data_IF_536826324826
#
_entry.id   IF_536826324826
#
_cell.length_a   1.000
_cell.length_b   1.000
_cell.length_c   1.000
_cell.angle_alpha   90.00
_cell.angle_beta   90.00
_cell.angle_gamma   90.00
#
_symmetry.space_group_name_H-M   'P 1'
#
loop_
_entity.id
_entity.type
_entity.pdbx_description
1 polymer ?
#
# COMPACT_ATOMS: atom_id res chain seq x y z
N UNK A 1 54.55 -8.67 26.85
CA UNK A 1 53.99 -7.47 27.34
C UNK A 1 54.46 -6.17 26.40
N UNK A 2 53.33 -5.17 26.38
CA UNK A 2 52.16 -4.83 26.99
C UNK A 2 51.84 -3.57 25.83
N UNK A 3 50.77 -3.77 25.50
CA UNK A 3 50.31 -2.27 25.25
C UNK A 3 49.97 -1.36 25.94
N UNK A 4 50.08 0.63 25.89
CA UNK A 4 48.55 0.64 25.30
C UNK A 4 48.09 1.72 24.20
N UNK A 5 47.26 1.83 23.05
CA UNK A 5 46.24 2.56 23.86
C UNK A 5 46.17 3.72 23.41
N UNK A 6 45.32 4.59 21.94
CA UNK A 6 44.41 4.22 21.39
C UNK A 6 44.11 4.81 19.78
N UNK A 7 43.93 3.61 18.96
CA UNK A 7 43.39 3.78 17.47
C UNK A 7 41.79 3.19 16.99
N UNK A 8 41.26 4.00 16.96
CA UNK A 8 40.15 3.50 15.82
C UNK A 8 39.55 2.26 16.76
N UNK A 9 38.60 2.14 17.01
CA UNK A 9 37.16 1.22 17.73
C UNK A 9 35.78 1.67 17.68
N UNK A 10 35.29 1.90 16.27
CA UNK A 10 34.23 2.08 16.17
C UNK A 10 33.90 1.37 14.93
N UNK A 11 33.02 -0.12 15.49
CA UNK A 11 31.82 -0.60 14.78
C UNK A 11 31.58 -0.80 13.59
N UNK A 12 31.81 -2.24 13.24
CA UNK A 12 31.10 -2.72 12.18
C UNK A 12 29.73 -2.90 12.38
N UNK A 13 29.25 -2.81 11.64
CA UNK A 13 27.70 -3.24 11.39
C UNK A 13 27.21 -3.55 9.98
N UNK A 14 27.10 -4.58 9.65
CA UNK A 14 27.11 -5.46 8.52
C UNK A 14 25.94 -4.71 6.96
N UNK A 15 26.48 -4.87 5.97
CA UNK A 15 26.08 -4.18 4.60
C UNK A 15 26.63 -3.02 4.45
N UNK A 16 27.92 -2.98 4.12
CA UNK A 16 29.12 -2.26 3.72
C UNK A 16 28.38 -1.91 1.48
N UNK A 17 27.72 -0.85 1.38
CA UNK A 17 28.25 -1.03 0.03
C UNK A 17 29.59 0.10 0.00
N UNK A 18 30.23 -0.67 -0.75
CA UNK A 18 31.37 0.19 -0.97
C UNK A 18 31.47 0.83 -2.89
N UNK A 19 31.00 1.91 -2.22
CA UNK A 19 31.13 2.61 -3.74
C UNK A 19 32.73 2.88 -4.30
N UNK A 20 32.52 2.00 -5.80
CA UNK A 20 34.14 2.28 -6.53
C UNK A 20 34.07 3.60 -6.91
N UNK A 21 35.33 3.48 -7.34
CA UNK A 21 35.93 4.68 -7.91
C UNK A 21 35.21 5.01 -9.79
N UNK A 22 34.47 3.52 -10.42
CA UNK A 22 33.43 3.73 -11.35
C UNK A 22 32.44 4.72 -11.15
N UNK A 23 31.63 3.85 -10.08
CA UNK A 23 29.95 5.10 -9.52
C UNK A 23 30.18 6.04 -9.28
N UNK A 24 31.68 6.70 -9.14
CA UNK A 24 32.24 7.86 -8.97
C UNK A 24 31.90 8.62 -10.24
N UNK A 25 32.66 8.02 -11.66
CA UNK A 25 32.94 8.57 -12.48
C UNK A 25 31.47 8.76 -13.28
N UNK A 26 30.49 7.48 -13.50
CA UNK A 26 28.99 7.31 -14.11
C UNK A 26 28.35 8.21 -13.36
N UNK A 27 28.50 8.76 -11.94
CA UNK A 27 27.92 9.78 -11.64
C UNK A 27 27.89 11.71 -12.08
N UNK A 28 29.42 11.61 -11.97
CA UNK A 28 30.18 12.90 -12.36
C UNK A 28 29.55 13.26 -14.07
N UNK A 29 29.26 12.23 -14.67
CA UNK A 29 28.28 12.19 -16.03
C UNK A 29 27.28 12.93 -16.03
N UNK A 30 26.27 12.56 -15.02
CA UNK A 30 24.57 12.58 -15.23
C UNK A 30 24.89 14.16 -14.40
N UNK A 31 25.66 14.57 -13.75
CA UNK A 31 26.03 16.12 -13.52
C UNK A 31 26.25 17.13 -14.64
N UNK A 32 27.16 16.50 -15.32
CA UNK A 32 27.37 17.55 -16.51
C UNK A 32 26.52 17.25 -17.45
N UNK A 33 25.39 16.15 -17.45
CA UNK A 33 24.44 16.51 -18.86
C UNK A 33 23.08 16.99 -17.99
N UNK A 34 23.04 17.24 -16.75
CA UNK A 34 21.43 17.93 -15.88
C UNK A 34 22.17 19.61 -16.08
N UNK A 35 23.42 20.08 -16.12
CA UNK A 35 23.59 21.67 -15.85
C UNK A 35 24.30 22.27 -17.16
N UNK A 36 23.92 22.97 -17.55
CA UNK A 36 24.67 23.56 -18.77
C UNK A 36 25.46 24.35 -18.10
N UNK A 37 26.86 24.31 -18.07
CA UNK A 37 27.62 25.42 -16.92
C UNK A 37 27.56 26.82 -16.90
N UNK A 38 27.68 27.19 -15.93
CA UNK A 38 28.70 27.81 -15.35
C UNK A 38 28.60 29.07 -13.76
N UNK A 39 27.94 28.26 -12.94
CA UNK A 39 28.03 29.02 -11.11
C UNK A 39 27.26 27.91 -10.54
N UNK A 40 28.10 27.68 -9.97
CA UNK A 40 28.12 25.74 -8.60
C UNK A 40 28.46 26.31 -7.65
N UNK A 41 27.96 26.53 -6.76
CA UNK A 41 28.91 26.26 -5.53
C UNK A 41 28.57 25.41 -4.88
N UNK A 42 29.25 24.48 -4.21
CA UNK A 42 29.16 23.51 -3.18
C UNK A 42 28.82 23.75 -1.73
N UNK A 43 29.17 24.87 -1.40
CA UNK A 43 29.01 25.17 -0.41
C UNK A 43 27.40 25.95 0.19
N UNK A 44 26.33 25.90 -0.68
CA UNK A 44 24.98 26.21 -0.84
C UNK A 44 24.42 25.05 -0.35
N UNK A 45 24.96 23.45 -0.20
CA UNK A 45 24.55 22.33 0.01
C UNK A 45 25.08 21.57 1.22
N UNK A 46 25.70 22.51 1.73
CA UNK A 46 26.26 22.34 3.67
C UNK A 46 24.98 21.96 4.58
N UNK A 47 23.96 22.88 4.30
CA UNK A 47 22.94 22.65 5.29
C UNK A 47 22.17 21.69 4.85
N UNK A 48 22.06 20.46 4.50
CA UNK A 48 21.42 19.34 3.58
C UNK A 48 22.24 18.47 4.74
N UNK A 49 23.04 19.05 5.18
CA UNK A 49 23.57 17.61 6.08
C UNK A 49 23.43 17.80 7.38
N UNK A 50 22.37 19.13 7.85
CA UNK A 50 22.10 19.52 9.38
C UNK A 50 20.80 18.43 9.08
N UNK A 51 20.25 17.75 10.46
CA UNK A 51 19.02 17.60 11.02
C UNK A 51 18.41 18.07 10.17
N UNK A 52 17.18 17.20 9.70
CA UNK A 52 16.15 17.94 9.30
C UNK A 52 14.57 17.83 10.25
N UNK A 53 14.56 18.85 10.96
CA UNK A 53 13.64 18.63 12.07
C UNK A 53 12.15 19.61 12.02
N UNK A 54 11.41 18.69 10.92
CA UNK A 54 10.44 19.32 10.41
C UNK A 54 9.00 18.93 11.76
N UNK A 55 8.54 19.83 11.75
CA UNK A 55 6.93 19.36 13.44
C UNK A 55 5.59 19.39 12.22
N UNK A 56 5.49 18.45 12.36
CA UNK A 56 3.86 17.93 12.11
C UNK A 56 2.69 19.00 12.33
N UNK A 57 2.12 20.29 11.33
CA UNK A 57 1.30 21.02 11.83
C UNK A 57 0.25 20.24 12.48
N UNK A 58 -0.86 20.83 12.93
CA UNK A 58 -2.23 20.43 13.83
C UNK A 58 -3.36 20.46 12.22
N UNK A 59 -3.64 19.54 12.02
CA UNK A 59 -4.71 19.03 10.57
C UNK A 59 -6.07 18.85 11.08
N UNK A 60 -6.58 19.17 12.64
CA UNK A 60 -8.01 19.16 13.08
C UNK A 60 -8.44 20.52 12.71
N UNK A 61 -9.47 20.26 12.18
CA UNK A 61 -10.38 21.57 12.02
C UNK A 61 -12.04 21.06 12.48
N UNK A 62 -12.83 22.41 12.81
CA UNK A 62 -14.13 22.69 12.74
C UNK A 62 -14.81 21.64 11.91
N UNK A 63 -15.55 20.89 12.34
CA UNK A 63 -16.36 19.66 10.76
C UNK A 63 -15.55 18.94 9.81
N UNK A 64 -14.15 19.05 10.01
CA UNK A 64 -13.38 17.84 9.54
C UNK A 64 -13.57 16.55 10.32
N UNK A 65 -13.38 15.32 9.46
CA UNK A 65 -13.58 13.73 10.01
C UNK A 65 -12.34 13.73 10.35
N UNK A 66 -12.09 12.39 11.63
CA UNK A 66 -10.89 12.13 11.80
C UNK A 66 -10.62 11.45 10.90
N UNK A 67 -10.55 10.56 9.53
CA UNK A 67 -9.98 10.06 8.85
C UNK A 67 -9.41 11.14 7.75
N UNK A 68 -10.18 11.70 7.51
CA UNK A 68 -9.81 13.60 6.91
C UNK A 68 -8.28 14.06 7.17
N UNK A 69 -8.04 14.55 8.60
CA UNK A 69 -6.94 14.91 9.11
C UNK A 69 -6.15 13.47 9.19
N UNK A 70 -6.50 12.18 9.28
CA UNK A 70 -5.22 11.53 9.34
C UNK A 70 -4.95 11.32 7.53
N UNK A 71 -5.47 11.06 6.86
CA UNK A 71 -5.24 11.44 5.40
C UNK A 71 -3.98 12.72 5.25
N UNK A 72 -4.10 13.98 6.17
CA UNK A 72 -3.25 15.22 5.79
C UNK A 72 -2.02 14.72 6.41
N UNK A 73 -2.20 14.48 8.21
CA UNK A 73 -1.05 13.98 8.63
C UNK A 73 -0.12 12.93 7.70
N UNK A 74 -0.73 11.71 7.13
CA UNK A 74 -0.13 10.62 6.12
C UNK A 74 0.62 11.32 4.89
N UNK A 75 -0.46 12.03 4.40
CA UNK A 75 0.49 13.10 2.72
C UNK A 75 1.54 14.03 3.88
N UNK A 76 1.19 14.47 4.86
CA UNK A 76 2.57 15.11 5.41
C UNK A 76 3.91 13.58 5.80
N UNK A 77 3.76 13.17 6.70
CA UNK A 77 4.56 12.23 6.86
C UNK A 77 5.65 11.69 5.77
N UNK A 78 4.97 11.05 4.33
CA UNK A 78 4.88 11.01 3.67
C UNK A 78 6.10 12.02 2.79
N UNK A 79 5.54 13.31 2.82
CA UNK A 79 6.40 14.59 2.09
C UNK A 79 7.90 14.68 2.79
N UNK A 80 7.68 14.65 4.74
CA UNK A 80 8.63 14.49 4.88
C UNK A 80 9.97 13.61 4.77
N UNK A 81 9.67 12.40 4.41
CA UNK A 81 10.26 11.28 4.59
C UNK A 81 11.11 11.32 3.11
N UNK A 82 10.53 11.59 1.99
CA UNK A 82 10.76 12.09 0.15
C UNK A 82 11.82 13.63 0.64
N UNK A 83 11.37 14.88 1.73
CA UNK A 83 12.35 15.86 1.51
C UNK A 83 13.71 15.21 2.47
N UNK A 84 13.29 13.96 3.68
CA UNK A 84 14.84 13.88 4.26
C UNK A 84 15.48 13.27 3.44
N UNK A 85 15.04 12.57 2.11
CA UNK A 85 15.76 11.42 1.06
C UNK A 85 16.43 12.59 0.04
N UNK A 86 15.66 13.64 -0.19
CA UNK A 86 16.46 14.56 -1.23
C UNK A 86 17.32 15.09 -0.56
N UNK A 87 17.00 15.89 1.02
CA UNK A 87 18.16 16.52 1.73
C UNK A 87 19.53 15.53 1.80
N UNK A 88 19.39 14.03 2.15
CA UNK A 88 20.57 13.36 2.06
C UNK A 88 21.35 13.43 0.60
N UNK A 89 20.63 13.04 -0.06
CA UNK A 89 21.05 12.79 -1.39
C UNK A 89 21.99 14.50 -1.77
N UNK A 90 21.46 15.46 -1.54
CA UNK A 90 22.11 16.82 -1.42
C UNK A 90 23.54 16.76 -0.45
N UNK A 91 23.24 16.23 0.70
CA UNK A 91 24.22 16.09 1.47
C UNK A 91 25.57 15.23 1.07
N UNK A 92 25.19 13.96 0.39
CA UNK A 92 25.82 13.28 -0.24
C UNK A 92 27.13 13.80 -0.98
N UNK A 93 26.14 14.66 -1.91
CA UNK A 93 27.12 15.55 -2.72
C UNK A 93 28.11 16.47 -2.46
N UNK A 94 27.71 16.96 -1.13
CA UNK A 94 28.25 17.86 -0.29
C UNK A 94 29.29 17.38 -0.02
N UNK A 95 29.46 16.19 0.44
CA UNK A 95 30.47 15.31 1.29
C UNK A 95 31.84 14.80 0.08
N UNK A 96 31.08 14.67 -0.76
CA UNK A 96 31.72 14.20 -2.36
C UNK A 96 32.64 15.31 -2.76
N UNK A 97 32.04 16.55 -2.32
CA UNK A 97 32.45 17.70 -3.27
C UNK A 97 33.97 18.28 -2.57
N UNK A 98 33.57 18.06 -0.85
CA UNK A 98 34.79 18.17 -0.04
C UNK A 98 36.03 17.44 0.16
N UNK A 99 35.39 15.99 -0.19
CA UNK A 99 36.47 15.07 -0.47
C UNK A 99 37.43 15.12 -1.48
N UNK A 100 36.73 15.16 -2.82
CA UNK A 100 37.61 16.08 -4.20
C UNK A 100 38.62 16.70 -3.65
N UNK A 101 38.51 18.06 -2.93
CA UNK A 101 39.09 19.42 -3.20
C UNK A 101 40.28 18.87 -1.04
N UNK A 102 40.06 17.68 -1.05
CA UNK A 102 41.50 17.04 0.34
C UNK A 102 41.08 17.44 1.49
N UNK A 103 39.73 17.63 1.79
CA UNK A 103 39.14 18.08 2.99
C UNK A 103 37.92 16.75 3.48
N UNK A 104 38.42 16.17 4.24
CA UNK A 104 37.46 14.92 4.88
C UNK A 104 36.64 15.34 5.74
N UNK A 105 35.39 15.15 5.49
CA UNK A 105 34.58 15.43 6.77
C UNK A 105 34.37 14.49 7.50
N UNK A 106 34.18 15.23 9.12
CA UNK A 106 34.59 14.70 10.53
C UNK A 106 33.06 13.60 10.50
N UNK A 107 32.29 13.62 9.78
CA UNK A 107 30.95 12.53 9.52
C UNK A 107 30.77 12.22 8.55
N UNK A 108 30.61 10.79 7.72
CA UNK A 108 30.38 10.30 7.06
C UNK A 108 29.18 9.53 7.45
N UNK A 109 27.94 10.04 7.03
CA UNK A 109 26.35 9.10 7.06
C UNK A 109 26.17 8.68 5.47
N UNK A 110 25.95 7.86 5.15
CA UNK A 110 25.46 7.80 3.77
C UNK A 110 24.38 6.92 4.24
N UNK A 111 22.94 7.29 3.52
CA UNK A 111 22.00 6.70 3.44
C UNK A 111 21.35 6.06 2.19
N UNK A 112 21.18 4.84 1.74
CA UNK A 112 21.20 4.72 0.82
C UNK A 112 19.78 4.78 0.25
N UNK A 113 19.95 5.56 -0.74
CA UNK A 113 18.48 5.90 -1.36
C UNK A 113 18.34 5.17 -3.16
N UNK A 114 17.42 4.28 -3.33
CA UNK A 114 17.19 3.49 -4.60
C UNK A 114 16.48 4.70 -5.58
N UNK A 115 16.86 4.85 -6.39
CA UNK A 115 15.83 5.73 -7.55
C UNK A 115 15.41 4.76 -8.72
N UNK A 116 13.79 4.37 -8.77
CA UNK A 116 13.57 3.26 -10.05
C UNK A 116 12.59 4.00 -10.51
N UNK A 117 13.31 4.62 -12.12
CA UNK A 117 12.59 5.21 -13.21
C UNK A 117 10.94 4.40 -13.61
N UNK A 118 10.00 4.47 -14.04
CA UNK A 118 9.09 4.48 -14.52
C UNK A 118 9.02 4.09 -15.86
N UNK A 119 7.72 2.32 -16.17
CA UNK A 119 7.59 2.27 -18.03
C UNK A 119 6.27 1.37 -18.03
N UNK A 120 5.35 1.42 -17.14
CA UNK A 120 3.87 0.71 -17.73
C UNK A 120 3.93 -0.84 -17.91
N UNK A 121 3.81 -1.27 -16.74
CA UNK A 121 3.58 -3.07 -16.79
C UNK A 121 2.74 -3.41 -15.41
N UNK A 122 2.85 -4.87 -14.91
CA UNK A 122 2.83 -4.97 -13.86
C UNK A 122 3.11 -4.54 -12.38
N UNK A 123 2.41 -4.37 -11.31
CA UNK A 123 2.50 -3.53 -10.32
C UNK A 123 4.44 -3.71 -10.45
N UNK A 124 4.97 -2.86 -10.33
CA UNK A 124 6.65 -3.23 -11.23
C UNK A 124 6.88 -3.31 -10.00
N UNK A 125 6.40 -3.01 -8.85
CA UNK A 125 6.86 -3.36 -6.80
C UNK A 125 5.82 -2.83 -6.41
N UNK A 126 6.36 -2.86 -5.27
CA UNK A 126 5.24 -3.28 -4.10
C UNK A 126 5.41 -1.31 -3.65
N UNK A 127 6.51 -0.47 -4.26
CA UNK A 127 5.76 0.68 -3.85
C UNK A 127 5.11 1.54 -4.83
N UNK A 128 4.68 1.02 -5.82
CA UNK A 128 3.24 1.56 -6.63
C UNK A 128 2.41 1.17 -5.21
N UNK A 129 2.12 0.38 -4.77
CA UNK A 129 0.32 0.47 -4.27
C UNK A 129 0.96 0.12 -3.02
N UNK A 130 1.46 0.60 -1.75
CA UNK A 130 1.75 0.54 -0.61
C UNK A 130 1.46 0.16 0.41
N UNK A 131 0.10 0.56 0.55
CA UNK A 131 -1.04 0.09 1.37
C UNK A 131 -1.57 -1.41 1.02
N UNK A 132 -1.67 -1.83 -0.14
CA UNK A 132 -2.13 -3.57 -0.13
C UNK A 132 -1.32 -4.52 0.66
N UNK A 133 -2.19 -5.15 1.29
CA UNK A 133 -2.07 -6.28 2.00
C UNK A 133 -2.73 -7.44 1.78
N UNK A 134 -2.55 -8.55 1.66
CA UNK A 134 -2.58 -10.08 1.25
C UNK A 134 -2.95 -10.69 2.93
N UNK A 135 -3.84 -10.99 3.02
CA UNK A 135 -4.71 -11.33 4.08
C UNK A 135 -4.95 -13.49 3.78
N UNK A 136 -3.96 -13.81 4.42
CA UNK A 136 -3.37 -15.54 4.90
C UNK A 136 -4.48 -16.28 5.64
N UNK A 137 -4.18 -17.20 5.06
CA UNK A 137 -5.04 -18.72 5.80
C UNK A 137 -3.16 -19.76 6.07
N UNK A 138 -3.19 -20.09 7.11
CA UNK A 138 -2.12 -21.05 7.38
C UNK A 138 -2.87 -22.24 6.21
N UNK A 139 -1.73 -22.99 5.75
CA UNK A 139 -1.90 -24.25 4.86
C UNK A 139 -1.73 -25.37 5.92
N UNK A 140 -2.39 -26.97 5.39
CA UNK A 140 -3.02 -28.03 6.32
C UNK A 140 -1.65 -28.72 6.23
N UNK A 141 -0.64 -28.65 5.50
CA UNK A 141 0.65 -29.31 4.98
C UNK A 141 1.63 -29.16 4.40
N UNK A 142 1.98 -28.00 5.16
CA UNK A 142 3.19 -27.36 4.40
C UNK A 142 4.05 -26.96 5.61
N UNK A 143 5.18 -27.60 5.45
CA UNK A 143 6.80 -27.36 6.07
C UNK A 143 7.60 -26.51 6.03
N UNK A 144 7.76 -26.04 4.93
CA UNK A 144 8.25 -24.94 4.57
C UNK A 144 7.61 -23.36 4.84
N UNK A 145 8.51 -23.04 5.70
CA UNK A 145 8.38 -21.58 6.54
C UNK A 145 7.69 -20.45 5.45
N UNK A 146 8.13 -20.42 3.80
CA UNK A 146 7.49 -19.45 2.74
C UNK A 146 6.06 -20.18 2.45
N UNK A 147 6.08 -21.03 2.26
CA UNK A 147 4.57 -21.66 1.80
C UNK A 147 3.51 -22.04 3.05
N UNK A 148 3.88 -21.23 4.31
CA UNK A 148 3.23 -21.50 5.26
C UNK A 148 1.81 -21.01 5.50
N UNK A 149 1.41 -19.97 4.52
CA UNK A 149 0.20 -19.37 4.32
C UNK A 149 -0.14 -19.32 2.88
N UNK A 150 -1.51 -19.47 2.64
CA UNK A 150 -2.58 -19.24 1.30
C UNK A 150 -3.23 -17.68 1.64
N UNK A 151 -2.78 -17.36 0.75
CA UNK A 151 -3.42 -15.65 0.66
C UNK A 151 -4.87 -15.91 -0.46
N UNK A 152 -6.24 -15.36 0.10
CA UNK A 152 -7.58 -15.80 -0.72
C UNK A 152 -8.05 -14.09 -0.34
N UNK A 153 -7.52 -13.52 0.42
CA UNK A 153 -8.62 -11.91 0.17
C UNK A 153 -7.35 -11.04 0.17
N UNK A 154 -7.73 -9.78 0.12
CA UNK A 154 -6.74 -8.29 -0.15
C UNK A 154 -7.49 -7.69 0.81
N UNK A 155 -6.74 -6.72 1.54
CA UNK A 155 -7.34 -5.23 2.17
C UNK A 155 -5.99 -3.91 1.94
N UNK A 156 -6.85 -2.93 2.22
CA UNK A 156 -6.09 -1.75 2.68
C UNK A 156 -5.17 -1.48 3.92
N UNK A 157 -4.09 -0.87 4.11
CA UNK A 157 -4.01 -0.46 5.12
C UNK A 157 -4.19 0.74 5.38
N UNK A 158 -4.66 1.47 6.20
CA UNK A 158 -5.81 2.52 6.34
C UNK A 158 -5.06 3.30 8.13
N UNK A 159 -4.18 2.46 8.38
CA UNK A 159 -3.46 2.93 9.83
C UNK A 159 -2.26 1.93 10.15
N UNK A 160 -1.21 2.29 11.21
CA UNK A 160 -0.23 1.67 11.63
C UNK A 160 -0.60 -0.06 12.38
N UNK A 161 -1.97 0.33 12.55
CA UNK A 161 -2.38 -1.11 12.91
C UNK A 161 -3.69 -1.29 12.29
N UNK A 162 -4.10 -1.11 11.59
CA UNK A 162 -5.57 -1.77 10.91
C UNK A 162 -5.96 -1.36 9.72
N UNK A 163 -6.30 -2.60 8.70
CA UNK A 163 -6.47 -2.83 7.76
C UNK A 163 -8.18 -3.24 7.30
N UNK A 164 -8.39 -2.12 5.82
CA UNK A 164 -9.74 -2.30 5.91
C UNK A 164 -9.96 -3.28 4.57
N UNK A 165 -11.21 -4.36 4.65
CA UNK A 165 -11.19 -5.59 3.92
C UNK A 165 -12.78 -5.72 4.03
N UNK A 166 -12.93 -6.74 3.03
CA UNK A 166 -14.77 -7.41 3.22
C UNK A 166 -14.62 -8.23 4.31
N UNK A 167 -16.30 -8.21 5.07
CA UNK A 167 -16.00 -8.96 5.90
C UNK A 167 -16.34 -10.55 5.50
N UNK A 168 -16.21 -11.05 4.63
CA UNK A 168 -16.87 -12.30 4.16
C UNK A 168 -15.10 -12.85 4.32
N UNK A 169 -13.98 -12.24 4.17
CA UNK A 169 -12.56 -12.51 4.05
C UNK A 169 -12.81 -12.99 5.54
N UNK A 170 -13.14 -12.73 6.94
CA UNK A 170 -13.34 -13.10 8.50
C UNK A 170 -12.79 -14.76 8.24
N UNK A 171 -14.38 -15.29 7.41
CA UNK A 171 -13.88 -16.87 7.77
C UNK A 171 -13.84 -17.18 6.50
N UNK A 172 -13.34 -18.49 5.97
CA UNK A 172 -13.80 -19.30 4.71
C UNK A 172 -14.53 -20.37 4.62
N UNK A 173 -14.96 -21.15 4.10
CA UNK A 173 -15.87 -22.24 4.28
C UNK A 173 -15.40 -23.08 3.72
N UNK A 174 -15.16 -24.27 4.95
CA UNK A 174 -14.08 -25.04 4.84
C UNK A 174 -14.77 -26.48 3.90
N UNK A 175 -15.76 -26.44 3.09
CA UNK A 175 -16.52 -27.23 2.32
C UNK A 175 -16.22 -27.05 0.93
N UNK A 176 -15.03 -25.38 0.96
CA UNK A 176 -14.92 -25.37 -0.29
C UNK A 176 -12.93 -25.05 -1.08
N UNK A 177 -12.56 -25.54 0.28
CA UNK A 177 -11.01 -25.21 0.84
C UNK A 177 -10.61 -26.59 1.90
N UNK A 178 -9.85 -26.96 0.60
CA UNK A 178 -9.08 -28.19 1.62
C UNK A 178 -7.81 -28.38 1.86
N UNK A 179 -7.26 -26.72 1.56
CA UNK A 179 -5.69 -26.61 1.71
C UNK A 179 -5.47 -25.98 2.92
N UNK A 180 -6.47 -25.25 3.45
CA UNK A 180 -6.27 -24.48 4.80
C UNK A 180 -6.40 -25.51 6.26
N UNK A 181 -5.64 -24.89 7.24
CA UNK A 181 -5.37 -25.61 8.57
C UNK A 181 -7.03 -25.26 9.39
N UNK A 182 -6.81 -24.05 9.46
CA UNK A 182 -8.03 -23.32 9.89
C UNK A 182 -8.97 -22.27 9.03
N UNK A 183 -10.34 -21.86 9.22
CA UNK A 183 -11.69 -20.93 8.89
C UNK A 183 -10.87 -19.59 8.72
N UNK A 184 -10.57 -19.20 9.63
CA UNK A 184 -10.20 -18.10 10.10
C UNK A 184 -8.56 -17.70 9.24
N UNK A 185 -8.42 -16.21 8.73
CA UNK A 185 -7.14 -15.73 8.46
C UNK A 185 -6.23 -15.39 9.57
N UNK A 186 -4.86 -15.86 10.18
CA UNK A 186 -3.97 -15.63 10.93
C UNK A 186 -3.13 -14.69 10.63
N UNK A 187 -2.29 -13.87 9.06
CA UNK A 187 -1.83 -13.61 9.02
C UNK A 187 -2.06 -12.35 8.05
N UNK A 188 -1.46 -10.87 7.71
CA UNK A 188 -1.26 -10.02 7.08
C UNK A 188 -0.03 -9.62 6.43
N UNK A 189 0.08 -10.16 5.33
CA UNK A 189 1.77 -9.37 4.13
C UNK A 189 1.54 -8.50 3.70
N UNK A 190 2.40 -7.27 4.26
CA UNK A 190 2.70 -6.14 3.51
C UNK A 190 4.43 -5.81 3.41
N UNK A 191 3.98 -4.96 2.03
CA UNK A 191 5.32 -4.30 1.54
C UNK A 191 5.94 -5.30 0.31
N UNK A 192 5.33 -6.15 -0.49
CA UNK A 192 5.47 -6.81 -1.81
C UNK A 192 4.33 -7.13 -2.42
N UNK A 193 4.94 -7.12 -3.99
CA UNK A 193 4.38 -7.33 -5.29
C UNK A 193 3.94 -8.80 -5.27
N UNK A 194 4.84 -9.59 -5.43
CA UNK A 194 4.79 -11.38 -5.06
C UNK A 194 4.29 -12.07 -4.12
N UNK A 195 3.91 -12.01 -3.71
CA UNK A 195 3.34 -13.12 -2.48
C UNK A 195 3.59 -14.27 -2.49
N UNK A 196 4.17 -15.26 -3.52
CA UNK A 196 5.05 -15.84 -3.31
C UNK A 196 6.50 -16.14 -3.38
N UNK A 197 7.25 -14.76 -3.55
CA UNK A 197 8.60 -14.39 -3.50
C UNK A 197 9.22 -15.33 -2.39
N UNK A 198 9.44 -16.44 -2.79
CA UNK A 198 10.66 -17.29 -1.77
C UNK A 198 12.11 -16.36 -1.04
N UNK A 199 12.30 -15.37 -2.09
CA UNK A 199 13.55 -14.27 -1.24
C UNK A 199 12.96 -13.37 -0.30
N UNK A 200 11.70 -13.27 -0.33
CA UNK A 200 11.25 -12.42 0.96
C UNK A 200 11.65 -12.13 2.61
N UNK A 201 12.56 -13.31 2.41
CA UNK A 201 13.01 -13.28 3.83
C UNK A 201 13.91 -12.23 4.00
N UNK A 202 14.73 -12.45 2.72
CA UNK A 202 15.99 -11.37 2.59
C UNK A 202 15.60 -9.72 2.92
N UNK A 203 14.33 -9.41 2.65
CA UNK A 203 13.60 -8.02 2.41
C UNK A 203 13.27 -7.69 3.82
N UNK A 204 14.05 -6.53 4.44
CA UNK A 204 14.04 -5.68 5.78
C UNK A 204 12.03 -5.16 5.75
N UNK A 205 11.81 -4.80 4.45
CA UNK A 205 10.50 -4.07 4.23
C UNK A 205 9.33 -5.18 4.26
N UNK A 206 9.43 -6.22 3.95
CA UNK A 206 8.40 -7.05 4.00
C UNK A 206 7.70 -7.78 5.34
N UNK A 207 6.73 -7.71 5.37
CA UNK A 207 6.45 -7.99 7.12
C UNK A 207 5.03 -8.71 7.12
N UNK A 208 5.09 -9.81 7.09
CA UNK A 208 4.18 -11.18 7.90
C UNK A 208 3.91 -10.92 9.19
N UNK A 209 2.37 -10.60 9.45
CA UNK A 209 1.88 -9.59 10.78
C UNK A 209 0.69 -10.47 11.33
N UNK A 210 0.71 -10.61 12.38
CA UNK A 210 -0.51 -11.23 12.95
C UNK A 210 -1.83 -10.28 13.36
N UNK A 211 -3.01 -11.39 13.14
CA UNK A 211 -4.07 -11.17 13.21
C UNK A 211 -4.48 -10.49 14.33
N UNK A 212 -4.58 -9.62 14.85
CA UNK A 212 -4.55 -9.39 16.68
C UNK A 212 -6.58 -9.91 16.41
N UNK A 213 -7.17 -9.42 15.63
CA UNK A 213 -8.53 -9.25 15.83
C UNK A 213 -9.14 -8.93 14.57
N UNK A 214 -10.15 -9.39 14.01
CA UNK A 214 -11.09 -9.18 12.85
C UNK A 214 -12.41 -8.29 13.29
N UNK A 215 -12.67 -7.58 12.68
CA UNK A 215 -13.68 -6.72 13.10
C UNK A 215 -14.70 -6.66 11.91
N UNK A 216 -15.56 -7.33 12.20
CA UNK A 216 -17.25 -7.49 11.18
C UNK A 216 -18.10 -6.38 11.30
N UNK A 217 -18.14 -5.71 10.43
CA UNK A 217 -19.56 -4.96 10.55
C UNK A 217 -20.66 -5.70 11.06
N UNK A 218 -21.62 -5.23 11.99
CA UNK A 218 -22.09 -5.45 12.90
C UNK A 218 -23.84 -6.14 12.00
N UNK A 219 -24.02 -5.38 10.79
CA UNK A 219 -24.80 -5.82 9.94
C UNK A 219 -24.70 -6.34 9.05
N UNK A 220 -23.54 -7.00 8.89
CA UNK A 220 -23.34 -8.09 8.02
C UNK A 220 -23.91 -9.29 8.13
N UNK A 221 -24.52 -10.20 7.46
CA UNK A 221 -25.63 -11.02 7.92
C UNK A 221 -25.28 -12.28 6.93
N UNK A 222 -24.31 -13.41 6.57
CA UNK A 222 -24.11 -14.08 5.56
C UNK A 222 -25.31 -15.37 5.97
N UNK A 223 -25.65 -15.53 3.91
CA UNK A 223 -24.81 -15.19 3.07
C UNK A 223 -25.60 -13.92 2.40
N UNK A 224 -26.32 -13.14 2.85
CA UNK A 224 -26.60 -11.86 2.62
C UNK A 224 -25.50 -11.22 1.93
N UNK A 225 -25.76 -10.42 1.05
CA UNK A 225 -24.26 -9.92 0.43
C UNK A 225 -24.34 -8.48 0.58
N UNK A 226 -24.71 -7.74 1.85
CA UNK A 226 -24.86 -6.23 1.91
C UNK A 226 -24.10 -6.11 3.76
N UNK A 227 -23.78 -5.11 3.52
CA UNK A 227 -22.72 -4.50 4.86
C UNK A 227 -21.67 -5.38 4.44
N UNK A 228 -21.37 -5.66 3.64
CA UNK A 228 -19.60 -6.52 3.70
C UNK A 228 -18.82 -6.40 3.60
N UNK A 229 -18.36 -5.67 4.72
CA UNK A 229 -17.35 -4.73 5.24
C UNK A 229 -16.34 -5.09 6.54
N UNK A 230 -15.20 -5.02 6.84
CA UNK A 230 -14.21 -5.45 8.00
C UNK A 230 -13.09 -4.78 8.27
N UNK A 231 -12.71 -4.59 9.23
CA UNK A 231 -11.59 -3.94 9.82
C UNK A 231 -10.89 -5.22 10.25
N UNK A 232 -9.54 -5.58 10.05
CA UNK A 232 -7.98 -5.94 10.58
C UNK A 232 -7.32 -5.69 11.68
N UNK A 233 -7.72 -5.63 12.90
CA UNK A 233 -6.40 -5.32 13.60
C UNK A 233 -4.96 -6.01 13.50
N UNK A 234 -4.18 -5.08 13.38
CA UNK A 234 -2.87 -6.25 13.04
C UNK A 234 -2.44 -6.13 15.03
N UNK A 235 -1.71 -7.36 15.69
CA UNK A 235 -0.97 -7.77 16.62
C UNK A 235 -0.06 -6.30 16.59
N UNK A 236 1.04 -6.16 16.06
CA UNK A 236 1.80 -4.94 16.12
C UNK A 236 1.94 -3.99 14.66
N UNK A 237 1.99 -2.49 15.33
CA UNK A 237 2.11 -1.60 14.56
C UNK A 237 3.70 -1.58 13.70
N UNK A 238 3.16 -1.25 12.28
CA UNK A 238 3.70 -0.83 11.27
C UNK A 238 4.71 0.50 11.13
N UNK A 239 5.85 0.12 10.81
CA UNK A 239 6.40 2.16 10.48
C UNK A 239 6.23 2.38 8.54
N UNK A 240 5.68 3.29 8.33
CA UNK A 240 5.22 4.29 7.00
C UNK A 240 6.45 3.65 6.11
N UNK A 241 6.83 3.39 5.01
CA UNK A 241 7.94 2.98 4.55
C UNK A 241 7.84 3.90 3.21
N UNK A 242 8.72 3.75 2.08
CA UNK A 242 8.00 3.77 0.88
C UNK A 242 7.53 2.28 0.47
N UNK A 243 7.53 1.11 0.80
CA UNK A 243 7.03 0.35 0.34
C UNK A 243 5.45 0.00 1.37
N UNK A 244 5.46 0.38 2.41
CA UNK A 244 4.46 0.13 3.11
C UNK A 244 3.81 1.53 3.83
N UNK A 245 2.67 1.94 3.33
CA UNK A 245 1.80 3.13 3.61
C UNK A 245 0.16 3.36 3.36
N UNK A 246 -0.14 3.75 4.78
CA UNK A 246 -1.43 4.02 4.60
C UNK A 246 -2.50 4.52 3.63
N UNK A 247 -3.40 4.24 3.15
CA UNK A 247 -4.49 4.86 2.12
C UNK A 247 -5.58 5.41 2.68
N UNK A 248 -5.67 6.65 2.15
CA UNK A 248 -6.56 7.61 2.81
C UNK A 248 -7.95 7.37 2.61
N UNK A 249 -8.99 7.53 3.73
CA UNK A 249 -10.82 6.28 3.13
C UNK A 249 -11.21 8.28 2.57
N UNK A 250 -12.28 7.85 1.28
CA UNK A 250 -12.92 8.92 0.70
C UNK A 250 -13.93 8.75 1.43
N UNK A 251 -14.45 10.09 2.51
CA UNK A 251 -15.77 10.21 3.20
C UNK A 251 -16.65 10.67 2.04
N UNK A 252 -16.96 10.94 0.51
CA UNK A 252 -17.81 11.36 0.27
C UNK A 252 -18.62 10.54 -0.35
N UNK A 253 -19.98 10.35 -0.89
CA UNK A 253 -20.67 9.81 -1.58
C UNK A 253 -20.54 10.31 -2.95
N UNK A 254 -20.25 10.85 -3.05
CA UNK A 254 -19.60 12.08 -4.76
C UNK A 254 -18.83 11.92 -5.26
N UNK A 255 -18.06 11.12 -6.03
CA UNK A 255 -17.16 10.82 -6.90
C UNK A 255 -16.60 12.00 -8.30
N UNK A 256 -17.93 12.69 -8.63
CA UNK A 256 -16.95 13.50 -9.87
C UNK A 256 -16.32 14.57 -9.86
N UNK A 257 -15.50 14.72 -8.59
CA UNK A 257 -14.39 15.58 -8.69
C UNK A 257 -13.26 14.67 -8.73
N UNK A 258 -13.19 13.28 -8.29
CA UNK A 258 -12.57 12.27 -8.80
C UNK A 258 -12.26 11.75 -10.36
N UNK A 259 -13.21 12.17 -11.29
CA UNK A 259 -13.19 11.68 -12.51
C UNK A 259 -13.74 10.31 -13.01
N UNK A 260 -13.96 9.64 -14.05
CA UNK A 260 -14.92 8.47 -14.64
C UNK A 260 -14.32 7.64 -13.75
N UNK A 261 -12.94 7.46 -13.30
CA UNK A 261 -12.40 5.79 -13.73
C UNK A 261 -11.71 5.84 -11.86
N UNK A 262 -11.56 4.36 -11.43
CA UNK A 262 -11.44 3.89 -10.57
C UNK A 262 -10.31 2.66 -11.02
N UNK A 263 -9.25 2.74 -9.91
CA UNK A 263 -8.23 1.75 -10.14
C UNK A 263 -8.29 0.77 -9.02
N UNK A 264 -8.38 -1.01 -9.49
CA UNK A 264 -8.54 -2.20 -8.35
C UNK A 264 -7.41 -2.77 -8.76
N UNK A 265 -7.20 -3.48 -7.38
CA UNK A 265 -5.63 -3.80 -6.97
C UNK A 265 -5.57 -4.89 -6.63
N UNK A 266 -5.24 -6.19 -6.81
CA UNK A 266 -5.15 -7.66 -6.21
C UNK A 266 -4.34 -8.43 -6.79
N UNK A 267 -4.37 -9.66 -5.57
CA UNK A 267 -3.74 -11.22 -6.13
C UNK A 267 -4.60 -12.16 -7.01
N UNK A 268 -5.48 -11.77 -7.64
CA UNK A 268 -6.89 -12.42 -8.19
C UNK A 268 -6.61 -12.84 -8.73
N UNK A 269 -7.64 -14.17 -9.24
CA UNK A 269 -7.80 -15.21 -10.56
C UNK A 269 -7.55 -14.10 -11.73
N UNK A 270 -6.54 -14.76 -12.44
CA UNK A 270 -6.93 -14.19 -13.66
C UNK A 270 -7.76 -14.94 -14.83
N UNK A 271 -8.19 -14.25 -16.10
CA UNK A 271 -8.76 -15.14 -17.28
C UNK A 271 -8.42 -16.80 -17.21
N UNK A 272 -7.48 -16.96 -17.18
CA UNK A 272 -7.02 -18.34 -17.19
C UNK A 272 -7.18 -18.86 -15.77
N UNK A 273 -8.05 -18.78 -14.70
CA UNK A 273 -8.42 -19.64 -13.56
C UNK A 273 -7.47 -19.53 -12.62
N UNK A 274 -6.26 -19.22 -12.79
CA UNK A 274 -4.77 -18.88 -12.24
C UNK A 274 -4.94 -17.60 -11.21
N UNK A 275 -4.46 -17.89 -9.80
CA UNK A 275 -4.72 -16.87 -8.93
C UNK A 275 -3.17 -16.58 -9.23
N UNK A 276 -3.36 -14.70 -9.48
CA UNK A 276 -2.03 -14.18 -9.67
C UNK A 276 -0.96 -14.72 -8.48
N UNK A 277 0.50 -14.66 -8.41
CA UNK A 277 1.27 -14.16 -7.30
C UNK A 277 1.84 -12.74 -7.48
N UNK A 278 2.13 -12.12 -8.80
CA UNK A 278 2.53 -10.71 -9.30
C UNK A 278 0.44 -9.94 -8.86
N UNK A 279 0.88 -8.74 -8.02
CA UNK A 279 0.15 -8.23 -8.24
C UNK A 279 -0.84 -7.43 -9.35
N UNK A 280 -1.57 -7.66 -9.52
CA UNK A 280 -2.39 -6.94 -10.73
C UNK A 280 -2.86 -5.69 -10.45
N UNK A 281 -3.07 -4.91 -11.77
CA UNK A 281 -4.14 -3.64 -11.60
C UNK A 281 -4.99 -3.47 -13.20
N UNK A 282 -6.20 -3.25 -12.56
CA UNK A 282 -7.02 -2.83 -13.94
C UNK A 282 -7.76 -1.50 -13.34
N UNK A 283 -8.19 -0.67 -14.16
CA UNK A 283 -8.77 0.22 -14.75
C UNK A 283 -10.48 -0.41 -14.90
N UNK A 284 -11.43 0.61 -14.00
CA UNK A 284 -12.47 0.35 -14.17
C UNK A 284 -13.23 1.64 -14.01
N UNK A 285 -14.59 1.38 -15.10
CA UNK A 285 -15.17 2.90 -14.58
C UNK A 285 -16.35 3.14 -13.90
N UNK A 286 -16.48 4.05 -13.15
CA UNK A 286 -17.63 3.98 -11.83
C UNK A 286 -18.88 3.79 -12.85
N UNK A 287 -19.63 3.20 -11.91
CA UNK A 287 -21.32 3.23 -13.02
C UNK A 287 -22.39 3.98 -12.24
N UNK A 288 -23.04 4.85 -12.34
CA UNK A 288 -24.54 5.21 -11.64
C UNK A 288 -25.19 3.93 -10.84
N UNK A 289 -25.56 4.37 -10.16
CA UNK A 289 -26.56 3.12 -9.12
C UNK A 289 -27.69 2.87 -9.86
N UNK A 290 -28.40 3.61 -10.74
CA UNK A 290 -29.31 3.28 -11.41
C UNK A 290 -29.47 2.29 -12.15
N UNK A 291 -28.27 2.83 -13.61
CA UNK A 291 -27.68 2.13 -14.19
C UNK A 291 -27.61 0.51 -13.88
N UNK A 292 -26.39 1.01 -12.94
CA UNK A 292 -25.92 -0.85 -12.41
C UNK A 292 -27.50 -1.53 -11.90
N UNK A 293 -28.36 -1.16 -11.28
CA UNK A 293 -28.87 -2.07 -10.54
C UNK A 293 -30.35 -2.30 -11.85
N UNK A 294 -30.05 -1.67 -12.55
CA UNK A 294 -30.72 -2.44 -13.94
C UNK A 294 -29.89 -3.24 -14.99
N UNK A 295 -28.63 -3.21 -15.33
CA UNK A 295 -27.66 -4.20 -15.81
C UNK A 295 -27.65 -5.37 -14.90
N UNK A 296 -27.93 -5.63 -13.30
CA UNK A 296 -27.59 -6.64 -12.72
C UNK A 296 -29.15 -7.10 -12.56
N UNK A 297 -30.30 -7.06 -12.70
CA UNK A 297 -31.39 -7.02 -12.71
C UNK A 297 -31.83 -8.70 -12.77
N UNK A 298 -31.18 -9.17 -13.35
CA UNK A 298 -31.03 -10.73 -13.99
C UNK A 298 -30.13 -11.42 -12.70
N UNK A 299 -29.33 -10.88 -12.53
CA UNK A 299 -28.39 -11.44 -11.06
C UNK A 299 -28.96 -11.74 -9.91
N UNK A 300 -29.95 -10.32 -9.52
CA UNK A 300 -31.08 -10.78 -7.95
C UNK A 300 -31.25 -12.20 -7.78
N UNK A 301 -31.31 -12.26 -6.29
CA UNK A 301 -31.74 -13.85 -5.71
C UNK A 301 -31.78 -13.54 -4.05
N UNK A 302 -32.29 -14.66 -3.63
CA UNK A 302 -32.42 -14.30 -2.47
C UNK A 302 -31.19 -13.65 -1.00
N UNK A 303 -30.04 -13.44 -1.83
CA UNK A 303 -28.66 -13.10 -0.94
C UNK A 303 -28.57 -11.75 -1.18
N UNK A 304 -28.97 -10.87 -2.83
CA UNK A 304 -29.04 -9.93 -3.03
C UNK A 304 -30.18 -9.19 -3.97
N UNK A 305 -30.74 -8.79 -3.57
CA UNK A 305 -32.06 -8.08 -4.10
C UNK A 305 -32.20 -6.55 -4.91
N UNK A 306 -30.77 -6.25 -5.19
CA UNK A 306 -30.19 -4.66 -5.73
C UNK A 306 -29.63 -4.28 -5.04
N UNK A 307 -28.85 -2.92 -5.22
CA UNK A 307 -27.97 -2.47 -5.32
C UNK A 307 -28.42 -1.13 -3.66
N UNK A 308 -27.63 -1.23 -2.75
CA UNK A 308 -28.19 -0.16 -1.50
C UNK A 308 -27.18 0.68 -1.33
N UNK A 309 -27.21 1.76 -0.85
CA UNK A 309 -26.41 2.74 -0.56
C UNK A 309 -25.27 2.85 -0.04
N UNK A 310 -25.04 1.96 0.53
CA UNK A 310 -23.49 1.40 1.44
C UNK A 310 -22.92 0.56 -0.14
N UNK A 311 -23.30 0.04 -0.95
CA UNK A 311 -22.99 -0.22 -1.86
C UNK A 311 -22.86 0.50 -3.24
N UNK A 312 -21.59 -0.08 -3.87
CA UNK A 312 -21.00 0.69 -5.43
C UNK A 312 -21.00 0.20 -6.55
N UNK A 313 -20.52 0.23 -8.05
CA UNK A 313 -20.55 -0.44 -8.62
C UNK A 313 -19.59 0.39 -10.21
N UNK A 314 -18.75 -0.71 -9.95
CA UNK A 314 -17.06 -0.24 -11.20
C UNK A 314 -17.21 -1.59 -11.93
N UNK A 315 -16.36 -1.02 -13.30
CA UNK A 315 -16.52 -2.11 -14.20
C UNK A 315 -16.29 -1.42 -15.62
N UNK A 316 -15.74 -2.29 -16.58
CA UNK A 316 -15.97 -2.05 -17.80
C UNK A 316 -16.75 -2.47 -18.59
N UNK A 317 -17.84 -1.89 -19.19
CA UNK A 317 -19.41 -2.66 -19.55
C UNK A 317 -18.65 -3.22 -21.04
N UNK A 318 -17.91 -3.20 -21.77
CA UNK A 318 -17.41 -3.73 -22.89
C UNK A 318 -16.98 -5.20 -22.45
N UNK A 319 -16.55 -5.53 -21.80
CA UNK A 319 -15.85 -6.47 -21.18
C UNK A 319 -14.29 -6.35 -21.19
N UNK A 320 -13.23 -7.47 -21.03
CA UNK A 320 -11.95 -7.68 -21.06
C UNK A 320 -10.85 -7.03 -19.51
N UNK A 321 -11.77 -6.31 -18.72
CA UNK A 321 -11.28 -6.08 -17.38
C UNK A 321 -12.75 -6.21 -16.50
N UNK A 322 -12.00 -7.03 -15.15
CA UNK A 322 -13.27 -7.32 -14.33
C UNK A 322 -12.57 -7.64 -12.84
N UNK A 323 -12.65 -7.05 -11.70
CA UNK A 323 -12.56 -7.80 -10.56
C UNK A 323 -13.02 -9.16 -10.91
N UNK A 324 -12.33 -9.91 -11.08
CA UNK A 324 -12.18 -11.63 -11.08
C UNK A 324 -12.26 -11.77 -9.28
N UNK A 325 -12.22 -13.25 -8.99
CA UNK A 325 -12.86 -13.90 -7.20
C UNK A 325 -11.54 -13.90 -6.55
N UNK A 326 -10.42 -13.33 -7.03
CA UNK A 326 -9.24 -12.92 -6.11
C UNK A 326 -8.87 -11.39 -5.83
N UNK A 327 -9.08 -10.37 -6.38
CA UNK A 327 -9.63 -9.27 -5.55
C UNK A 327 -10.18 -8.92 -4.59
N UNK A 328 -10.86 -9.87 -4.16
CA UNK A 328 -11.92 -9.86 -2.84
C UNK A 328 -11.15 -9.12 -2.01
N UNK A 329 -11.95 -8.00 -0.91
CA UNK A 329 -11.88 -7.46 -0.01
C UNK A 329 -10.73 -6.52 -0.19
N UNK A 330 -10.31 -5.97 -1.86
CA UNK A 330 -9.14 -5.56 -2.02
C UNK A 330 -9.86 -3.52 -2.28
N UNK A 331 -8.61 -2.72 -2.30
CA UNK A 331 -9.66 -1.43 -2.74
C UNK A 331 -9.86 -1.16 -3.64
N UNK A 332 -11.43 -0.70 -4.25
CA UNK A 332 -11.19 0.57 -5.12
C UNK A 332 -11.03 2.23 -4.92
N UNK A 333 -10.15 2.22 -5.41
CA UNK A 333 -9.20 3.19 -5.48
C UNK A 333 -9.20 4.48 -6.30
N UNK A 334 -8.73 5.53 -6.12
CA UNK A 334 -7.65 6.66 -7.06
C UNK A 334 -6.91 7.35 -6.66
N UNK A 335 -5.75 7.55 -7.43
CA UNK A 335 -4.46 8.25 -6.62
C UNK A 335 -4.54 9.66 -6.57
N UNK A 336 -3.68 10.34 -5.12
CA UNK A 336 -3.79 11.28 -4.51
C UNK A 336 -2.67 12.13 -5.28
N UNK A 337 -2.46 13.14 -6.14
CA UNK A 337 -1.95 13.93 -6.99
C UNK A 337 -1.18 13.97 -5.67
N UNK A 338 0.63 14.35 -6.13
CA UNK A 338 1.07 13.99 -4.95
C UNK A 338 2.37 15.03 -5.59
N UNK A 339 2.98 16.29 -5.31
CA UNK A 339 4.70 16.52 -5.62
C UNK A 339 5.66 15.96 -5.66
N UNK A 340 5.62 14.36 -5.21
CA UNK A 340 6.68 12.90 -4.65
C UNK A 340 6.71 11.88 -5.31
N UNK A 341 7.54 11.26 -5.69
CA UNK A 341 7.27 10.00 -6.37
C UNK A 341 6.82 9.18 -6.00
N UNK A 342 6.69 8.90 -4.44
CA UNK A 342 5.91 7.97 -3.61
C UNK A 342 4.29 8.24 -3.77
N UNK A 343 3.70 7.21 -4.09
CA UNK A 343 2.29 6.85 -4.28
C UNK A 343 0.98 6.36 -2.98
N UNK A 344 -0.02 7.60 -2.93
CA UNK A 344 -1.17 7.34 -1.92
C UNK A 344 -2.39 7.41 -2.69
N UNK A 345 -3.10 6.80 -1.89
CA UNK A 345 -4.54 6.92 -2.63
C UNK A 345 -5.69 7.34 -1.89
N UNK A 346 -6.89 7.19 -2.17
CA UNK A 346 -8.34 7.22 -1.72
C UNK A 346 -8.64 5.72 -1.80
N UNK A 347 -9.13 5.28 -0.88
CA UNK A 347 -10.07 4.25 -0.99
C UNK A 347 -11.46 4.61 -1.14
N UNK A 348 -12.19 4.25 -2.23
CA UNK A 348 -13.72 4.58 -2.25
C UNK A 348 -14.74 3.49 -2.08
N UNK A 349 -14.15 2.21 -2.32
CA UNK A 349 -15.14 0.88 -2.45
C UNK A 349 -13.83 0.03 -1.91
N UNK A 350 -14.50 -1.70 -1.26
CA UNK A 350 -13.50 -2.61 -0.92
C UNK A 350 -14.34 -3.60 -1.96
N UNK A 351 -13.60 -4.44 -2.50
CA UNK A 351 -14.33 -5.65 -3.99
C UNK A 351 -15.30 -6.23 -2.49
N UNK A 352 -16.22 -6.81 -2.98
CA UNK A 352 -16.93 -7.61 -2.44
C UNK A 352 -17.56 -8.61 -3.02
N UNK A 353 -18.44 -8.72 -4.19
CA UNK A 353 -18.80 -9.53 -5.19
C UNK A 353 -18.71 -9.03 -6.32
N UNK A 354 -18.62 -10.45 -7.24
CA UNK A 354 -18.95 -9.85 -8.90
C UNK A 354 -19.97 -11.30 -9.35
N UNK A 355 -20.36 -10.63 -10.49
CA UNK A 355 -21.92 -11.57 -11.08
C UNK A 355 -20.91 -12.67 -12.10
N UNK A 356 -19.45 -12.33 -12.83
CA UNK A 356 -19.33 -13.02 -13.37
C UNK A 356 -17.41 -12.72 -13.37
N UNK A 357 -16.68 -12.53 -14.48
CA UNK A 357 -15.22 -12.49 -14.24
C UNK A 357 -15.25 -12.24 -16.16
N UNK A 358 -14.35 -10.60 -16.09
CA UNK A 358 -14.39 -10.10 -17.86
C UNK A 358 -15.36 -10.04 -18.57
N UNK A 359 -16.45 -10.55 -18.51
CA UNK A 359 -17.38 -10.28 -19.20
C UNK A 359 -18.19 -9.23 -19.37
N UNK A 360 -18.87 -8.88 -20.83
CA UNK A 360 -19.78 -7.58 -20.89
C UNK A 360 -20.99 -7.34 -20.40
N UNK A 361 -21.10 -6.27 -19.94
CA UNK A 361 -22.51 -6.10 -18.50
C UNK A 361 -22.40 -7.05 -17.19
N UNK A 362 -20.84 -6.88 -16.56
CA UNK A 362 -20.42 -7.66 -15.57
C UNK A 362 -19.63 -6.71 -14.73
N UNK A 363 -20.65 -5.81 -14.06
CA UNK A 363 -19.59 -4.87 -13.37
C UNK A 363 -19.53 -5.56 -12.10
N UNK A 364 -18.74 -4.99 -11.14
CA UNK A 364 -18.48 -5.69 -9.51
C UNK A 364 -18.94 -4.82 -8.87
N UNK A 365 -19.08 -5.13 -7.48
CA UNK A 365 -19.88 -4.57 -6.63
C UNK A 365 -19.25 -5.05 -5.31
N UNK A 366 -19.06 -3.37 -4.88
CA UNK A 366 -18.41 -3.23 -3.81
C UNK A 366 -18.82 -2.36 -2.73
N UNK A 367 -18.36 -2.66 -1.62
CA UNK A 367 -18.88 -1.81 -0.14
C UNK A 367 -18.40 -0.36 -0.23
N UNK A 368 -19.25 0.71 -0.11
CA UNK A 368 -19.23 2.24 -0.28
C UNK A 368 -18.60 2.70 0.80
N UNK A 369 -16.91 2.91 0.87
CA UNK A 369 -16.33 3.26 2.04
C UNK A 369 -16.86 4.20 2.92
N UNK A 370 -17.42 5.80 2.18
CA UNK A 370 -18.26 6.63 2.42
C UNK A 370 -19.25 6.22 3.35
N UNK A 371 -20.18 5.27 3.17
CA UNK A 371 -21.25 4.85 4.40
C UNK A 371 -20.99 4.22 5.38
N UNK A 372 -19.66 3.63 5.90
CA UNK A 372 -18.98 3.47 6.97
C UNK A 372 -17.98 4.09 8.09
N UNK A 373 -17.62 4.83 7.30
CA UNK A 373 -16.35 5.97 7.29
C UNK A 373 -16.90 6.57 9.34
N UNK A 374 -18.07 6.42 9.85
CA UNK A 374 -18.51 6.77 11.01
C UNK A 374 -17.70 5.70 11.87
N UNK A 375 -18.28 4.47 11.70
CA UNK A 375 -17.83 3.06 12.27
C UNK A 375 -16.36 2.69 11.99
N UNK A 376 -15.87 2.90 11.05
CA UNK A 376 -14.14 3.09 10.86
C UNK A 376 -13.57 3.38 11.58
N UNK A 377 -13.93 4.84 11.93
CA UNK A 377 -13.33 6.26 13.13
C UNK A 377 -13.69 5.44 14.52
N UNK A 378 -14.36 4.81 14.42
CA UNK A 378 -15.12 4.73 16.38
C UNK A 378 -13.79 3.38 16.17
N UNK A 379 -13.37 2.41 15.53
CA UNK A 379 -12.90 1.60 15.85
C UNK A 379 -11.33 1.94 15.43
N UNK A 380 -11.00 2.52 14.54
CA UNK A 380 -9.51 2.54 14.37
C UNK A 380 -8.81 4.02 14.83
N UNK A 381 -9.29 5.24 15.69
CA UNK A 381 -8.78 6.23 15.94
C UNK A 381 -9.41 6.57 17.25
N UNK A 382 -10.33 6.46 17.55
CA UNK A 382 -11.27 6.93 19.39
C UNK A 382 -10.92 5.86 19.93
N UNK A 383 -11.07 4.38 19.58
CA UNK A 383 -11.00 3.35 20.77
C UNK A 383 -9.80 3.40 21.61
N UNK A 384 -8.74 3.94 21.13
CA UNK A 384 -7.46 4.11 21.66
C UNK A 384 -7.34 4.99 22.87
N UNK A 385 -8.30 5.44 23.28
CA UNK A 385 -8.89 6.39 24.57
C UNK A 385 -8.72 5.74 25.93
#
# INVERSE_FOLDING_TARGET
MLLPLIFASIFVGTYGLKYTAYDLEKFKKELLAKNDTANFNFDDYKGYCEPYEAKMPDFAASGRRISETKCQEYVWELRKRHNETERDKFCEFYIISQVKNGKIPDYIFLSNSSVNNAGKKNAESAFEFPHMGAIGWRAKNQTEQWRKWIFKCSGALISKSFLLTAAHCSKLSTRRVFDIAQTEPEVVRLGLADIEDSEFLLFDHVMDINIKKFIVHPNYKPPKKYYDIALIQLDSEVKFTSYIQPACLWPYHDFHLLGKNGIITGWGYTEGGVQSKQLQVATVDFIDTPQCDMILDPYRNRNWNGLQSHQLCAGLLDGGVDTCQGDTGGPLQVKIPLDTQESMYWVLGITSFGVGCGGTNQPGIYSRVSNFTDWIEEHVWKSSS
#
